data_IF_089097501296
#
_entry.id   IF_089097501296
#
_cell.length_a   1.000
_cell.length_b   1.000
_cell.length_c   1.000
_cell.angle_alpha   90.00
_cell.angle_beta   90.00
_cell.angle_gamma   90.00
#
_symmetry.space_group_name_H-M   'P 1'
#
loop_
_entity.id
_entity.type
_entity.pdbx_description
1 polymer ?
#
# COMPACT_ATOMS: atom_id res chain seq x y z
N UNK A 1 13.01 14.53 0.85
CA UNK A 1 12.75 13.26 1.42
C UNK A 1 14.43 11.96 1.89
N UNK A 2 14.50 12.84 2.74
CA UNK A 2 15.85 11.58 3.34
C UNK A 2 15.86 11.84 5.01
N UNK A 3 15.22 12.41 5.82
CA UNK A 3 15.18 12.13 7.04
C UNK A 3 13.81 11.51 6.92
N UNK A 4 12.53 11.29 6.81
CA UNK A 4 11.96 10.31 6.58
C UNK A 4 12.29 9.02 6.38
N UNK A 5 12.80 9.09 4.97
CA UNK A 5 13.28 7.19 4.77
C UNK A 5 14.31 6.71 5.51
N UNK A 6 15.83 7.72 6.54
CA UNK A 6 16.32 7.58 7.51
C UNK A 6 15.57 7.12 8.75
N UNK A 7 14.44 7.92 9.04
CA UNK A 7 13.05 7.48 10.25
C UNK A 7 12.57 5.94 9.87
N UNK A 8 12.34 6.26 8.87
CA UNK A 8 11.57 4.75 8.51
C UNK A 8 12.61 3.49 8.50
N UNK A 9 13.75 3.78 7.92
CA UNK A 9 15.25 2.92 8.11
C UNK A 9 15.24 2.58 9.50
N UNK A 10 15.61 3.46 10.48
CA UNK A 10 15.70 3.62 11.53
C UNK A 10 14.84 2.39 12.60
N UNK A 11 13.42 2.89 12.32
CA UNK A 11 11.86 2.00 12.84
C UNK A 11 12.36 0.67 12.64
N UNK A 12 12.37 0.63 11.02
CA UNK A 12 12.65 -1.08 10.56
C UNK A 12 13.71 -1.42 11.10
N UNK A 13 14.84 -1.34 11.29
CA UNK A 13 16.17 -1.86 11.87
C UNK A 13 16.26 -1.72 12.84
N UNK A 14 15.51 -1.52 13.94
CA UNK A 14 15.59 -1.46 15.30
C UNK A 14 14.83 -3.07 16.08
N UNK A 15 15.19 -3.73 15.14
CA UNK A 15 14.42 -5.58 15.47
C UNK A 15 13.28 -5.90 16.09
N UNK A 16 12.43 -4.55 16.09
CA UNK A 16 10.66 -4.65 16.06
C UNK A 16 9.90 -4.81 15.70
N UNK A 17 9.48 -5.73 14.82
CA UNK A 17 8.33 -5.78 13.46
C UNK A 17 7.77 -5.04 13.37
N UNK A 18 8.01 -3.59 12.51
CA UNK A 18 6.73 -2.29 12.46
C UNK A 18 5.26 -3.76 11.88
N UNK A 19 4.46 -3.56 12.94
CA UNK A 19 2.76 -4.14 12.57
C UNK A 19 2.65 -3.44 11.92
N UNK A 20 2.64 -4.27 10.36
CA UNK A 20 1.55 -3.60 9.06
C UNK A 20 0.34 -4.37 9.19
N UNK A 21 0.11 -4.78 10.36
CA UNK A 21 -1.62 -5.48 10.61
C UNK A 21 -2.44 -4.13 10.78
N UNK A 22 -2.06 -3.02 10.61
CA UNK A 22 -2.75 -1.63 10.62
C UNK A 22 -3.06 -1.22 9.81
N UNK A 23 -1.92 -1.43 8.65
CA UNK A 23 -1.74 -1.21 6.86
C UNK A 23 -2.80 -2.23 6.21
N UNK A 24 -2.60 -3.20 6.58
CA UNK A 24 -3.48 -4.72 6.11
C UNK A 24 -5.11 -4.08 6.33
N UNK A 25 -5.05 -3.65 7.69
CA UNK A 25 -6.60 -3.95 8.61
C UNK A 25 -7.47 -2.71 7.56
N UNK A 26 -6.24 -1.28 7.44
CA UNK A 26 -6.71 -0.11 6.44
C UNK A 26 -7.37 -0.18 4.93
N UNK A 27 -6.43 -1.52 4.35
CA UNK A 27 -6.29 -1.96 3.09
C UNK A 27 -7.27 -3.01 2.82
N UNK A 28 -7.98 -3.58 4.17
CA UNK A 28 -9.09 -4.42 4.02
C UNK A 28 -10.15 -3.77 3.94
N UNK A 29 -10.43 -2.61 5.33
CA UNK A 29 -11.58 -2.18 4.87
C UNK A 29 -11.71 -1.32 3.64
N UNK A 30 -10.61 -0.61 3.05
CA UNK A 30 -11.21 -0.03 2.09
C UNK A 30 -11.51 -0.76 0.91
N UNK A 31 -11.00 -1.93 0.65
CA UNK A 31 -11.02 -2.94 -0.88
C UNK A 31 -12.25 -3.30 -0.38
N UNK A 32 -13.18 -3.32 0.50
CA UNK A 32 -14.63 -4.13 1.02
C UNK A 32 -15.73 -3.20 1.18
N UNK A 33 -15.44 -1.96 1.11
CA UNK A 33 -16.22 -0.73 1.20
C UNK A 33 -16.56 -0.44 -0.51
N UNK A 34 -17.79 -0.09 -0.64
CA UNK A 34 -18.76 0.52 -1.95
C UNK A 34 -17.81 1.83 -2.69
N UNK A 35 -17.63 2.50 -3.62
CA UNK A 35 -17.40 4.04 -3.30
C UNK A 35 -18.23 4.72 -3.44
N UNK A 36 -19.48 4.55 -3.27
CA UNK A 36 -20.79 5.26 -2.48
C UNK A 36 -20.93 5.74 -1.05
N UNK A 37 -20.11 4.68 -0.48
CA UNK A 37 -20.18 4.82 0.98
C UNK A 37 -19.05 5.80 1.56
N UNK A 38 -17.96 5.78 0.73
CA UNK A 38 -16.86 6.67 1.25
C UNK A 38 -16.38 7.58 0.96
N UNK A 39 -16.78 9.34 1.63
CA UNK A 39 -17.20 10.13 0.81
C UNK A 39 -16.41 10.69 0.16
N UNK A 40 -16.16 11.81 -0.36
CA UNK A 40 -15.52 12.20 -1.46
C UNK A 40 -13.81 12.94 -1.35
N UNK A 41 -13.63 12.33 -0.16
CA UNK A 41 -12.17 12.65 -0.16
C UNK A 41 -11.60 11.08 -0.28
N UNK A 42 -12.34 9.95 -0.64
CA UNK A 42 -11.34 8.91 -0.95
C UNK A 42 -10.11 8.77 -1.99
N UNK A 43 -10.04 9.83 -2.73
CA UNK A 43 -9.23 9.47 -3.61
C UNK A 43 -7.63 10.19 -3.16
N UNK A 44 -7.24 10.90 -1.68
CA UNK A 44 -6.27 11.51 -0.80
C UNK A 44 -6.09 9.91 -0.04
N UNK A 45 -7.31 9.11 0.06
CA UNK A 45 -6.64 8.08 1.08
C UNK A 45 -5.94 6.68 0.31
N UNK A 46 -6.51 6.56 -1.42
CA UNK A 46 -6.12 5.92 -2.20
C UNK A 46 -4.49 6.63 -2.52
N UNK A 47 -4.37 7.76 -2.29
CA UNK A 47 -2.72 8.42 -3.10
C UNK A 47 -1.90 7.81 -2.14
N UNK A 48 -2.47 8.68 -0.85
CA UNK A 48 -1.39 8.85 0.53
C UNK A 48 -1.00 6.84 1.04
N UNK A 49 -2.31 5.93 0.53
CA UNK A 49 -1.81 4.92 1.11
C UNK A 49 -0.90 3.88 -0.32
N UNK A 50 -1.56 4.44 -1.45
CA UNK A 50 -0.51 4.20 -2.81
C UNK A 50 0.96 4.20 -2.18
N UNK A 51 1.42 6.02 -1.73
CA UNK A 51 2.92 6.12 -1.92
C UNK A 51 3.20 4.97 -0.30
N UNK A 52 2.45 4.52 0.54
CA UNK A 52 2.88 3.70 1.98
C UNK A 52 3.53 2.32 0.88
N UNK A 53 2.25 1.52 0.49
CA UNK A 53 2.51 0.75 -0.27
C UNK A 53 3.47 0.31 -1.10
N UNK A 54 3.93 1.58 -2.20
CA UNK A 54 4.62 1.78 -2.91
C UNK A 54 6.39 1.71 -2.24
N UNK A 55 6.63 2.20 -0.53
CA UNK A 55 7.39 2.57 -0.18
C UNK A 55 8.31 0.91 0.45
N UNK A 56 7.07 0.29 1.00
CA UNK A 56 7.22 -0.99 1.46
C UNK A 56 6.95 -2.01 0.94
N UNK A 57 6.49 -1.90 -0.21
CA UNK A 57 6.43 -3.36 -1.19
C UNK A 57 7.20 -4.56 -1.12
N UNK A 58 8.61 -4.52 -1.15
CA UNK A 58 9.00 -5.88 -0.56
C UNK A 58 8.57 -6.41 1.15
N UNK A 59 8.64 -5.86 1.34
CA UNK A 59 8.07 -6.32 3.26
C UNK A 59 6.84 -6.58 3.23
N UNK A 60 5.41 -5.78 2.24
CA UNK A 60 4.31 -6.57 2.35
C UNK A 60 4.33 -7.79 1.23
N UNK A 61 4.89 -7.72 0.35
CA UNK A 61 4.95 -8.89 -0.93
C UNK A 61 5.30 -10.33 -0.24
N UNK A 62 6.25 -9.82 1.30
CA UNK A 62 6.84 -11.23 1.84
C UNK A 62 5.60 -12.20 2.44
N UNK A 63 4.66 -11.98 2.53
CA UNK A 63 3.29 -12.67 2.96
C UNK A 63 2.61 -12.84 1.75
N UNK A 64 2.11 -14.00 1.39
CA UNK A 64 1.15 -14.20 0.22
C UNK A 64 -0.35 -14.13 0.86
N UNK A 65 -0.61 -13.82 1.90
CA UNK A 65 -2.38 -13.87 2.40
C UNK A 65 -2.30 -11.83 2.00
N UNK A 66 -1.35 -11.55 2.00
CA UNK A 66 -1.86 -9.73 1.63
C UNK A 66 -1.35 -8.94 0.16
N UNK A 67 -1.20 -10.06 -0.72
CA UNK A 67 -1.08 -9.73 -1.96
C UNK A 67 -2.58 -9.55 -2.29
N UNK A 68 -3.66 -10.54 -2.57
CA UNK A 68 -4.67 -10.28 -3.24
C UNK A 68 -5.43 -9.01 -1.94
N UNK A 69 -5.49 -8.31 -1.13
CA UNK A 69 -6.16 -7.31 -0.90
C UNK A 69 -5.30 -6.06 -1.41
N UNK A 70 -3.79 -6.15 -1.39
CA UNK A 70 -2.98 -4.70 -2.03
C UNK A 70 -3.09 -4.88 -3.69
N UNK A 71 -3.47 -5.59 -4.44
CA UNK A 71 -3.59 -5.43 -5.64
C UNK A 71 -5.06 -5.08 -5.84
N UNK A 72 -6.25 -5.58 -5.28
CA UNK A 72 -7.28 -5.19 -5.28
C UNK A 72 -7.36 -3.58 -4.66
N UNK A 73 -6.62 -3.14 -3.69
CA UNK A 73 -6.61 -2.02 -2.83
C UNK A 73 -5.80 -0.55 -4.28
N UNK A 74 -4.90 -1.21 -4.75
CA UNK A 74 -4.27 -0.26 -5.92
C UNK A 74 -4.76 -0.07 -7.26
N UNK A 75 -5.79 -1.44 -7.54
CA UNK A 75 -6.91 -1.67 -8.69
C UNK A 75 -8.00 -0.27 -8.27
N UNK A 76 -8.48 -0.47 -7.67
CA UNK A 76 -9.72 0.40 -7.11
C UNK A 76 -8.89 1.96 -6.90
N UNK A 77 -7.42 2.67 -6.63
CA UNK A 77 -7.18 3.98 -6.71
C UNK A 77 -6.84 4.20 -7.78
N UNK A 78 -6.90 3.26 -8.97
CA UNK A 78 -5.68 3.74 -9.82
C UNK A 78 -6.95 4.45 -10.99
N UNK A 79 -8.37 4.08 -10.69
CA UNK A 79 -10.05 4.79 -11.02
C UNK A 79 -9.66 5.62 -11.10
N UNK A 80 -8.75 6.22 -10.18
CA UNK A 80 -9.43 7.73 -9.74
C UNK A 80 -8.13 8.81 -9.99
N UNK A 81 -8.33 9.78 -10.80
CA UNK A 81 -7.58 10.68 -11.23
C UNK A 81 -6.45 11.13 -10.13
N UNK A 82 -6.80 11.42 -9.01
CA UNK A 82 -5.83 11.82 -8.33
C UNK A 82 -4.53 10.84 -7.51
N UNK A 83 -5.26 9.75 -7.17
CA UNK A 83 -4.70 8.43 -6.76
C UNK A 83 -4.20 7.53 -7.89
N UNK A 84 -3.92 7.55 -9.00
CA UNK A 84 -3.90 7.23 -9.98
C UNK A 84 -2.38 6.52 -10.30
N UNK A 85 -1.73 7.58 -10.25
CA UNK A 85 0.13 7.91 -10.06
C UNK A 85 0.62 6.62 -8.83
N UNK A 86 0.52 6.96 -7.79
CA UNK A 86 0.73 6.72 -6.76
C UNK A 86 0.59 5.05 -6.67
N UNK A 87 -0.93 4.61 -7.14
CA UNK A 87 -1.58 3.39 -6.90
C UNK A 87 -1.23 2.43 -7.99
N UNK A 88 -0.57 3.00 -9.22
CA UNK A 88 -0.17 2.62 -10.27
C UNK A 88 1.50 2.25 -10.53
N UNK A 89 2.20 2.76 -9.23
CA UNK A 89 3.57 2.65 -9.03
C UNK A 89 3.83 1.49 -8.15
N UNK A 90 2.81 1.99 -7.20
CA UNK A 90 2.87 0.98 -5.86
C UNK A 90 2.33 -0.74 -6.36
N UNK A 91 1.29 -0.78 -7.31
CA UNK A 91 0.92 -1.99 -7.90
C UNK A 91 2.07 -2.38 -8.69
N UNK A 92 2.75 -1.65 -9.73
CA UNK A 92 4.16 -2.35 -10.23
C UNK A 92 4.94 -2.32 -9.41
N UNK A 93 5.37 -2.42 -8.42
CA UNK A 93 6.55 -2.52 -7.68
C UNK A 93 5.87 -3.78 -6.74
N UNK A 94 4.75 -4.05 -6.53
CA UNK A 94 4.14 -5.25 -5.62
C UNK A 94 4.63 -6.57 -6.48
N UNK A 95 3.97 -6.02 -7.83
CA UNK A 95 4.22 -7.30 -9.22
C UNK A 95 5.74 -7.39 -9.39
N UNK A 96 6.71 -6.67 -9.02
CA UNK A 96 8.25 -6.68 -9.09
C UNK A 96 8.50 -7.19 -8.09
N UNK A 97 8.32 -7.31 -6.87
CA UNK A 97 8.65 -7.90 -5.81
C UNK A 97 8.06 -9.02 -5.11
N UNK A 98 6.73 -9.20 -5.81
CA UNK A 98 6.40 -10.27 -5.11
C UNK A 98 6.89 -11.63 -6.74
N UNK A 99 7.21 -11.46 -7.57
CA UNK A 99 8.03 -12.19 -8.82
C UNK A 99 9.17 -13.43 -7.63
N UNK A 100 10.05 -12.20 -7.07
CA UNK A 100 11.24 -13.30 -6.13
C UNK A 100 10.57 -14.40 -5.29
N UNK A 101 9.39 -14.62 -5.40
CA UNK A 101 8.44 -16.11 -4.78
C UNK A 101 8.07 -17.05 -5.38
N UNK A 102 7.85 -16.90 -7.20
CA UNK A 102 7.82 -17.58 -8.15
C UNK A 102 9.23 -18.70 -8.62
#
# INVERSE_FOLDING_TARGET
MYALSMVADTILQDGSPFDFSVVMHFVNILSSRTPAELNGCQFLVYKSFGDVIGSYSKWLSSSKSNIKPLLLFCASGISKSISSNSCSVALRKLCEDASSFI
#
